data_IF_502291752969
#
_entry.id   IF_502291752969
#
_cell.length_a   1.000
_cell.length_b   1.000
_cell.length_c   1.000
_cell.angle_alpha   90.00
_cell.angle_beta   90.00
_cell.angle_gamma   90.00
#
_symmetry.space_group_name_H-M   'P 1'
#
loop_
_entity.id
_entity.type
_entity.pdbx_description
1 polymer ?
#
# COMPACT_ATOMS: atom_id res chain seq x y z
N UNK A 1 -19.86 9.58 8.04
CA UNK A 1 -18.98 9.15 9.01
C UNK A 1 -18.12 10.17 8.89
N UNK A 2 -17.60 11.20 9.97
CA UNK A 2 -16.79 12.55 9.97
C UNK A 2 -15.52 11.42 10.51
N UNK A 3 -14.47 10.83 9.23
CA UNK A 3 -13.29 10.71 9.81
C UNK A 3 -11.98 11.44 9.34
N UNK A 4 -12.42 12.46 8.59
CA UNK A 4 -10.99 13.15 7.80
C UNK A 4 -9.90 13.62 8.40
N UNK A 5 -10.90 15.08 9.21
CA UNK A 5 -9.90 15.49 10.44
C UNK A 5 -9.12 15.16 11.12
N UNK A 6 -9.74 13.98 11.90
CA UNK A 6 -9.10 13.43 13.16
C UNK A 6 -7.66 12.51 12.37
N UNK A 7 -7.79 11.92 11.26
CA UNK A 7 -6.87 10.94 10.70
C UNK A 7 -5.83 12.16 10.43
N UNK A 8 -6.14 13.46 9.66
CA UNK A 8 -5.52 14.18 8.42
C UNK A 8 -4.19 14.80 9.73
N UNK A 9 -4.36 15.18 11.40
CA UNK A 9 -3.62 15.77 11.84
C UNK A 9 -2.76 14.53 12.55
N UNK A 10 -2.93 13.12 12.57
CA UNK A 10 -2.16 12.04 12.61
C UNK A 10 -0.68 11.81 11.92
N UNK A 11 -1.16 12.17 10.49
CA UNK A 11 -0.53 11.49 9.33
C UNK A 11 0.99 11.73 9.50
N UNK A 12 1.28 12.82 10.19
CA UNK A 12 2.95 13.59 10.31
C UNK A 12 3.62 12.89 11.30
N UNK A 13 2.81 12.34 12.24
CA UNK A 13 3.58 10.99 13.33
C UNK A 13 3.60 9.76 12.39
N UNK A 14 2.78 9.07 11.32
CA UNK A 14 2.99 8.35 10.73
C UNK A 14 4.40 8.01 9.91
N UNK A 15 4.56 9.25 9.70
CA UNK A 15 6.01 9.12 8.50
C UNK A 15 6.95 8.91 9.16
N UNK A 16 7.67 7.67 8.28
CA UNK A 16 8.60 6.75 8.34
C UNK A 16 8.16 5.67 9.17
N UNK A 17 6.80 4.97 9.26
CA UNK A 17 6.17 3.82 10.05
C UNK A 17 5.33 3.42 9.39
N UNK A 18 5.22 4.01 7.79
CA UNK A 18 4.03 3.37 7.23
C UNK A 18 3.80 1.88 6.61
N UNK A 19 5.09 1.54 6.36
CA UNK A 19 5.35 0.39 6.38
C UNK A 19 5.55 -1.18 7.30
N UNK A 20 5.52 -0.48 8.38
CA UNK A 20 5.53 -1.08 9.99
C UNK A 20 3.56 -1.59 10.15
N UNK A 21 3.06 0.10 9.88
CA UNK A 21 1.84 0.05 10.03
C UNK A 21 1.23 -1.13 9.13
N UNK A 22 1.49 -0.91 8.30
CA UNK A 22 0.91 -1.65 6.98
C UNK A 22 1.06 -2.74 7.16
N UNK A 23 1.51 -3.63 7.73
CA UNK A 23 1.69 -5.00 8.23
C UNK A 23 1.28 -5.81 9.67
N UNK A 24 0.30 -4.14 10.48
CA UNK A 24 -0.38 -4.80 11.53
C UNK A 24 -1.92 -4.75 11.43
N UNK A 25 -2.69 -5.41 11.99
CA UNK A 25 -4.26 -5.49 12.01
C UNK A 25 -5.02 -4.58 11.67
N UNK A 26 -4.47 -3.60 13.23
CA UNK A 26 -5.39 -2.75 13.40
C UNK A 26 -4.75 -1.48 12.80
N UNK A 27 -3.75 -0.84 12.62
CA UNK A 27 -3.36 -0.07 11.66
C UNK A 27 -3.16 0.16 10.34
N UNK A 28 -2.91 -0.98 9.77
CA UNK A 28 -3.25 -0.87 8.51
C UNK A 28 -4.42 -0.56 7.79
N UNK A 29 -5.82 -0.72 8.62
CA UNK A 29 -6.69 0.12 8.06
C UNK A 29 -6.91 2.05 8.07
N UNK A 30 -5.82 2.14 9.24
CA UNK A 30 -5.52 3.29 9.21
C UNK A 30 -4.94 4.32 8.13
N UNK A 31 -3.88 3.36 7.32
CA UNK A 31 -3.10 3.63 6.52
C UNK A 31 -3.95 3.34 4.95
N UNK A 32 -4.53 2.07 5.29
CA UNK A 32 -5.96 2.27 3.53
C UNK A 32 -6.70 3.75 3.41
N UNK A 33 -7.04 4.06 4.66
CA UNK A 33 -7.94 4.94 4.85
C UNK A 33 -7.27 6.65 4.62
N UNK A 34 -5.95 6.85 5.11
CA UNK A 34 -5.13 7.76 4.11
C UNK A 34 -4.96 7.69 2.98
N UNK A 35 -4.50 6.34 2.32
CA UNK A 35 -4.54 6.24 1.01
C UNK A 35 -6.11 6.92 0.19
N UNK A 36 -6.79 6.63 0.53
CA UNK A 36 -8.22 6.18 0.01
C UNK A 36 -8.62 8.29 0.16
N UNK A 37 -8.68 8.83 1.59
CA UNK A 37 -8.85 10.06 1.74
C UNK A 37 -8.08 11.27 1.91
N UNK A 38 -6.84 10.65 1.93
CA UNK A 38 -5.49 12.09 2.35
C UNK A 38 -5.19 12.03 0.92
N UNK A 39 -5.38 12.65 -0.08
CA UNK A 39 -4.31 12.39 -1.58
C UNK A 39 -3.04 12.81 -1.08
N UNK A 40 -2.54 13.82 -0.28
CA UNK A 40 -1.54 14.48 0.29
C UNK A 40 -0.18 13.35 0.70
N UNK A 41 -0.98 12.54 1.51
CA UNK A 41 -0.29 11.37 1.96
C UNK A 41 0.29 9.83 0.54
N UNK A 42 -0.35 9.95 -0.10
CA UNK A 42 -0.25 9.40 -0.91
C UNK A 42 1.35 8.74 -1.50
N UNK A 43 2.15 9.74 -1.49
CA UNK A 43 2.97 9.85 -2.69
C UNK A 43 4.20 9.64 -1.81
N UNK A 44 4.41 9.82 -0.10
CA UNK A 44 4.53 9.65 1.30
C UNK A 44 4.79 7.95 1.46
N UNK A 45 2.96 7.60 1.36
CA UNK A 45 3.44 6.22 2.12
C UNK A 45 3.41 5.12 1.07
N UNK A 46 4.05 5.70 -0.24
CA UNK A 46 4.09 4.62 -1.71
C UNK A 46 5.92 4.63 -1.67
N UNK A 47 6.43 5.45 -1.30
CA UNK A 47 7.42 5.75 -1.02
C UNK A 47 7.92 4.91 0.18
N UNK A 48 8.04 5.14 1.24
CA UNK A 48 8.17 4.38 2.20
C UNK A 48 7.37 2.52 1.78
N UNK A 49 6.60 2.27 1.32
CA UNK A 49 5.93 0.98 1.05
C UNK A 49 7.08 -0.11 -0.20
N UNK A 50 7.69 1.47 -0.65
CA UNK A 50 8.63 1.14 -1.92
C UNK A 50 10.19 0.77 -1.57
N UNK A 51 10.39 1.12 -0.18
CA UNK A 51 11.80 1.58 0.24
C UNK A 51 11.77 0.25 1.27
N UNK A 52 11.02 -0.83 1.85
CA UNK A 52 11.48 -1.67 2.58
C UNK A 52 12.59 -2.71 1.84
N UNK A 53 13.17 -2.92 2.40
CA UNK A 53 14.33 -3.90 1.70
C UNK A 53 14.03 -5.36 1.50
N UNK A 54 12.33 -5.78 2.13
CA UNK A 54 12.04 -7.17 1.41
C UNK A 54 10.40 -6.89 0.93
N UNK A 55 10.15 -6.44 0.17
CA UNK A 55 8.96 -5.92 -0.54
C UNK A 55 8.02 -7.22 -0.58
N UNK A 56 8.89 -8.51 -0.99
CA UNK A 56 7.98 -9.16 -1.03
C UNK A 56 7.30 -10.12 0.46
N UNK A 57 8.17 -9.22 1.20
CA UNK A 57 7.55 -10.17 3.17
C UNK A 57 5.84 -9.05 3.20
N UNK A 58 5.99 -7.93 2.52
CA UNK A 58 4.77 -6.72 2.53
C UNK A 58 3.61 -7.44 2.11
N UNK A 59 3.93 -7.97 0.19
CA UNK A 59 3.73 -8.80 -0.36
C UNK A 59 2.59 -9.84 -0.09
N UNK A 60 3.07 -10.27 0.52
CA UNK A 60 2.51 -11.75 1.68
C UNK A 60 2.30 -11.26 2.50
N UNK A 61 1.93 -10.41 3.81
CA UNK A 61 1.73 -10.11 4.57
C UNK A 61 0.02 -10.32 4.66
N UNK A 62 -0.57 -11.19 5.85
CA UNK A 62 -1.80 -10.81 5.58
C UNK A 62 -2.30 -9.95 5.88
N UNK A 63 -1.99 -8.55 6.10
CA UNK A 63 -2.62 -6.87 6.19
C UNK A 63 -2.12 -6.48 5.30
N UNK A 64 -0.35 -6.48 4.63
CA UNK A 64 -0.21 -5.29 4.07
C UNK A 64 -0.83 -5.70 2.64
N UNK A 65 -0.59 -6.97 2.06
CA UNK A 65 -1.33 -7.22 0.79
C UNK A 65 -2.55 -6.05 0.38
N UNK A 66 -3.68 -5.84 1.46
CA UNK A 66 -4.59 -4.88 1.28
C UNK A 66 -4.05 -3.92 1.06
N UNK A 67 -3.42 -3.14 1.95
CA UNK A 67 -2.52 -1.78 2.15
C UNK A 67 -1.81 -1.71 0.43
N UNK A 68 -1.44 -2.44 -0.31
CA UNK A 68 -0.62 -2.38 -1.59
C UNK A 68 -1.60 -2.37 -2.02
N UNK A 69 -2.91 -3.29 -2.33
CA UNK A 69 -4.24 -2.85 -3.03
C UNK A 69 -4.51 -1.85 -3.21
N UNK A 70 -4.99 -1.03 -2.20
CA UNK A 70 -5.21 0.11 -1.76
C UNK A 70 -4.83 1.10 -2.41
N UNK A 71 -3.32 0.70 -2.31
CA UNK A 71 -2.32 2.04 -2.96
C UNK A 71 -2.38 2.10 -4.37
N UNK A 72 -2.30 0.81 -5.14
CA UNK A 72 -2.35 0.42 -6.66
C UNK A 72 -4.12 1.61 -7.19
N UNK A 73 -4.68 1.26 -6.15
CA UNK A 73 -6.49 1.42 -6.33
C UNK A 73 -6.10 3.11 -6.29
N UNK A 74 -5.53 3.47 -5.27
CA UNK A 74 -5.57 5.01 -4.87
C UNK A 74 -4.37 6.05 -5.92
N UNK A 75 -3.22 5.68 -6.07
CA UNK A 75 -2.25 6.03 -6.94
C UNK A 75 -2.55 6.34 -8.49
N UNK A 76 -1.98 7.57 -9.13
CA UNK A 76 -1.94 7.36 -10.18
C UNK A 76 -0.51 7.96 -10.84
N UNK A 77 -0.25 7.77 -12.28
CA UNK A 77 1.69 8.36 -12.88
C UNK A 77 1.87 7.48 -12.37
N UNK A 78 3.26 7.97 -12.05
CA UNK A 78 4.62 7.62 -11.59
C UNK A 78 4.71 6.66 -10.80
N UNK A 79 4.03 6.94 -9.50
CA UNK A 79 3.37 6.24 -8.12
C UNK A 79 3.19 4.52 -8.69
N UNK A 80 1.58 4.79 -9.18
CA UNK A 80 1.42 3.87 -9.72
C UNK A 80 2.21 2.92 -10.36
N UNK A 81 2.95 3.26 -11.43
CA UNK A 81 4.16 2.37 -12.36
C UNK A 81 4.75 2.03 -11.23
N UNK A 82 5.72 2.76 -10.53
CA UNK A 82 6.64 2.66 -9.64
C UNK A 82 6.16 0.98 -8.65
N UNK A 83 4.65 1.13 -7.96
CA UNK A 83 3.70 -0.34 -7.54
C UNK A 83 4.01 -1.55 -8.10
N UNK A 84 3.61 -0.81 -9.54
CA UNK A 84 2.99 -2.20 -10.29
C UNK A 84 4.61 -2.28 -10.34
N UNK A 85 5.55 -2.12 -11.20
CA UNK A 85 7.12 -2.46 -11.42
C UNK A 85 7.57 -3.25 -9.84
N UNK A 86 7.66 -2.73 -8.93
CA UNK A 86 8.00 -3.34 -8.07
C UNK A 86 7.52 -4.64 -7.25
N UNK A 87 5.80 -4.70 -7.91
CA UNK A 87 5.09 -6.24 -7.92
C UNK A 87 5.29 -6.98 -8.31
N UNK A 88 5.75 -6.51 -9.96
CA UNK A 88 6.15 -7.82 -10.97
C UNK A 88 7.51 -7.97 -11.45
N UNK A 89 8.51 -7.54 -9.98
CA UNK A 89 10.11 -7.98 -9.80
C UNK A 89 9.65 -9.23 -9.73
N UNK A 90 8.75 -9.53 -8.32
CA UNK A 90 8.24 -10.19 -7.73
C UNK A 90 7.42 -11.79 -8.21
N UNK A 91 7.11 -11.34 -9.59
CA UNK A 91 6.51 -12.82 -10.27
C UNK A 91 6.79 -14.08 -9.51
N UNK A 92 7.33 -14.71 -9.36
CA UNK A 92 7.32 -15.78 -8.70
C UNK A 92 5.82 -16.20 -7.44
N UNK A 93 5.90 -14.70 -7.21
CA UNK A 93 4.60 -14.71 -5.68
C UNK A 93 3.47 -15.18 -6.06
N UNK A 94 3.11 -15.29 -7.82
CA UNK A 94 2.18 -15.16 -8.23
C UNK A 94 0.92 -16.38 -8.01
N UNK A 95 1.99 -17.49 -7.75
CA UNK A 95 0.74 -18.12 -6.84
C UNK A 95 0.46 -18.53 -5.48
N UNK A 96 1.20 -17.45 -4.54
CA UNK A 96 0.92 -17.39 -3.23
C UNK A 96 -0.51 -16.95 -3.13
N UNK A 97 -1.37 -17.33 -2.40
CA UNK A 97 -3.16 -17.45 -2.02
C UNK A 97 -2.91 -15.66 -1.70
N UNK A 98 -1.82 -15.21 -0.89
CA UNK A 98 -2.18 -13.74 -0.65
C UNK A 98 -1.77 -12.39 -1.87
N UNK A 99 -0.98 -13.38 -2.91
CA UNK A 99 -0.61 -12.21 -3.46
C UNK A 99 -1.24 -11.96 -5.02
N UNK A 100 -2.39 -13.29 -4.74
CA UNK A 100 -3.11 -13.55 -6.38
C UNK A 100 -4.04 -12.44 -7.05
N UNK A 101 -4.35 -11.47 -5.40
CA UNK A 101 -5.21 -10.76 -5.72
C UNK A 101 -4.41 -9.41 -6.33
N UNK A 102 -3.93 -9.11 -5.53
CA UNK A 102 -2.75 -8.12 -6.19
C UNK A 102 -2.18 -8.05 -7.75
N UNK A 103 -1.87 -9.27 -8.38
CA UNK A 103 -1.20 -9.83 -9.40
C UNK A 103 -2.52 -9.35 -10.15
N UNK A 104 -3.70 -9.96 -9.85
CA UNK A 104 -4.91 -10.14 -10.69
C UNK A 104 -5.81 -8.51 -11.04
N UNK A 105 -5.29 -7.93 -9.77
CA UNK A 105 -5.62 -5.84 -10.26
C UNK A 105 -4.82 -5.60 -11.35
N UNK A 106 -3.07 -5.49 -10.62
CA UNK A 106 -2.35 -5.22 -12.07
C UNK A 106 -2.60 -5.50 -13.45
N UNK A 107 -3.23 -7.03 -13.89
CA UNK A 107 -3.77 -6.60 -14.60
C UNK A 107 -4.66 -6.70 -15.66
N UNK A 108 -5.73 -6.38 -15.09
CA UNK A 108 -6.97 -5.46 -15.19
C UNK A 108 -7.11 -3.87 -15.50
N UNK A 109 -5.74 -3.35 -14.99
CA UNK A 109 -5.54 -1.58 -15.16
C UNK A 109 -4.41 -1.47 -16.44
N UNK A 110 -4.81 -1.98 -16.98
CA UNK A 110 -4.28 -1.92 -18.47
C UNK A 110 -5.17 -1.01 -19.20
#
# INVERSE_FOLDING_TARGET
MQIPSAIAKFTAQFRGHYAVLSAQKFSSHVVEKCLKYIPETRARIVQELLSITRFETLLQDPFGNYVLQCALDNTKGSLFISLVDAVKAHKNLRTSPYCKRTFSKIQMKK
#
